data_IF_129422267658
#
_entry.id   IF_129422267658
#
_cell.length_a   1.000
_cell.length_b   1.000
_cell.length_c   1.000
_cell.angle_alpha   90.00
_cell.angle_beta   90.00
_cell.angle_gamma   90.00
#
_symmetry.space_group_name_H-M   'P 1'
#
loop_
_entity.id
_entity.type
_entity.pdbx_description
1 polymer ?
#
# COMPACT_ATOMS: atom_id res chain seq x y z
N UNK A 1 -93.85 37.73 42.52
CA UNK A 1 -93.16 38.53 40.76
C UNK A 1 -92.23 37.58 40.12
N UNK A 2 -92.31 36.90 39.16
CA UNK A 2 -93.32 36.78 38.23
C UNK A 2 -92.59 35.16 37.61
N UNK A 3 -93.96 34.61 37.23
CA UNK A 3 -93.86 32.95 36.45
C UNK A 3 -93.29 32.77 35.18
N UNK A 4 -92.81 31.63 35.06
CA UNK A 4 -93.04 30.87 33.51
C UNK A 4 -92.14 29.66 33.72
N UNK A 5 -92.30 28.60 33.82
CA UNK A 5 -93.01 27.16 33.48
C UNK A 5 -91.78 26.76 32.03
N UNK A 6 -91.64 25.50 32.00
CA UNK A 6 -91.55 24.25 31.33
C UNK A 6 -90.54 23.95 30.10
N UNK A 7 -89.65 22.75 30.59
CA UNK A 7 -89.53 21.76 30.04
C UNK A 7 -88.61 21.42 28.49
N UNK A 8 -87.67 20.76 27.91
CA UNK A 8 -87.73 19.99 26.50
C UNK A 8 -86.65 20.40 26.00
N UNK A 9 -85.72 20.57 25.40
CA UNK A 9 -85.24 19.41 24.31
C UNK A 9 -84.05 19.06 24.29
N UNK A 10 -83.35 18.04 23.76
CA UNK A 10 -82.51 17.30 23.72
C UNK A 10 -81.43 17.83 22.33
N UNK A 11 -79.97 17.90 22.64
CA UNK A 11 -78.99 17.64 21.83
C UNK A 11 -78.48 18.78 21.19
N UNK A 12 -76.99 18.65 21.46
CA UNK A 12 -76.31 18.34 20.60
C UNK A 12 -74.48 18.93 20.93
N UNK A 13 -73.25 17.62 20.76
CA UNK A 13 -72.76 17.78 20.49
C UNK A 13 -71.01 18.36 21.53
N UNK A 14 -70.34 17.78 22.35
CA UNK A 14 -69.13 17.61 22.16
C UNK A 14 -68.54 16.41 22.22
N UNK A 15 -68.14 15.31 21.73
CA UNK A 15 -67.20 13.54 21.77
C UNK A 15 -65.83 14.24 22.02
N UNK A 16 -65.56 13.86 23.15
CA UNK A 16 -63.86 13.83 23.45
C UNK A 16 -63.99 12.35 23.32
N UNK A 17 -62.08 12.95 22.09
CA UNK A 17 -61.51 11.82 21.81
C UNK A 17 -60.24 12.30 21.65
N UNK A 18 -59.35 11.68 22.25
CA UNK A 18 -57.64 12.61 21.89
C UNK A 18 -57.18 11.40 20.75
N UNK A 19 -55.98 12.15 20.97
CA UNK A 19 -54.69 11.46 19.87
C UNK A 19 -54.66 11.78 18.54
N UNK A 20 -53.46 12.61 17.63
CA UNK A 20 -52.89 12.18 17.23
C UNK A 20 -53.16 11.44 15.42
N UNK A 21 -52.92 12.09 14.76
CA UNK A 21 -53.15 12.37 13.19
C UNK A 21 -52.83 13.23 12.58
N UNK A 22 -51.07 13.26 11.85
CA UNK A 22 -51.12 14.07 10.84
C UNK A 22 -50.67 13.39 9.44
N UNK A 23 -50.99 13.73 8.36
CA UNK A 23 -51.58 13.02 7.35
C UNK A 23 -50.51 12.89 6.35
N UNK A 24 -49.72 11.83 5.97
CA UNK A 24 -49.61 11.97 4.46
C UNK A 24 -49.12 12.45 3.39
N UNK A 25 -47.87 12.70 3.21
CA UNK A 25 -47.32 12.66 2.04
C UNK A 25 -46.73 11.34 1.20
N UNK A 26 -47.51 10.19 0.60
CA UNK A 26 -46.92 9.32 0.05
C UNK A 26 -46.15 9.78 -1.57
N UNK A 27 -44.97 9.73 -1.19
CA UNK A 27 -43.82 9.69 -2.64
C UNK A 27 -43.26 8.25 -2.81
N UNK A 28 -43.66 7.75 -3.13
CA UNK A 28 -43.58 6.33 -4.26
C UNK A 28 -42.36 6.44 -4.64
N UNK A 29 -41.24 5.76 -4.53
CA UNK A 29 -40.02 6.26 -5.10
C UNK A 29 -40.08 4.65 -4.96
N UNK A 30 -40.24 3.23 -5.66
CA UNK A 30 -39.79 2.36 -6.28
C UNK A 30 -38.22 2.72 -6.38
N UNK A 31 -37.60 2.29 -5.65
CA UNK A 31 -36.15 1.86 -5.40
C UNK A 31 -36.07 0.64 -4.51
N UNK A 32 -36.96 -0.73 -5.36
CA UNK A 32 -36.20 -1.63 -4.84
C UNK A 32 -34.58 -1.74 -5.13
N UNK A 33 -33.81 -1.20 -4.61
CA UNK A 33 -32.78 -1.70 -4.68
C UNK A 33 -32.25 -2.94 -4.09
N UNK A 34 -32.44 -4.54 -5.25
CA UNK A 34 -31.67 -5.36 -4.29
C UNK A 34 -30.99 -5.16 -3.42
N UNK A 35 -31.70 -4.93 -1.89
CA UNK A 35 -30.35 -5.12 -0.72
C UNK A 35 -29.62 -6.10 -1.49
N UNK A 36 -28.09 -5.90 -0.89
CA UNK A 36 -27.34 -6.74 -1.03
C UNK A 36 -27.45 -8.15 -1.12
N UNK A 37 -27.81 -8.88 -1.79
CA UNK A 37 -27.92 -10.54 -1.20
C UNK A 37 -26.95 -10.69 -0.84
N UNK A 38 -25.90 -10.60 -0.07
CA UNK A 38 -24.92 -11.81 0.64
C UNK A 38 -24.95 -11.91 2.28
N UNK A 39 -25.48 -12.85 2.65
CA UNK A 39 -25.49 -13.26 4.23
C UNK A 39 -23.85 -13.85 4.75
N UNK A 40 -23.10 -13.49 3.68
CA UNK A 40 -21.66 -14.25 3.91
C UNK A 40 -20.83 -13.32 3.92
N UNK A 41 -19.77 -12.92 4.61
CA UNK A 41 -19.26 -12.11 4.61
C UNK A 41 -17.58 -12.41 4.46
N UNK A 42 -16.34 -12.03 3.79
CA UNK A 42 -15.14 -11.74 3.72
C UNK A 42 -14.80 -10.76 4.97
N UNK A 43 -13.82 -10.97 5.53
CA UNK A 43 -12.98 -9.66 6.05
C UNK A 43 -11.46 -9.83 6.02
N UNK A 44 -10.62 -9.13 5.63
CA UNK A 44 -9.43 -9.16 5.69
C UNK A 44 -8.85 -8.04 6.47
N UNK A 45 -8.05 -8.72 7.30
CA UNK A 45 -7.32 -7.74 8.59
C UNK A 45 -5.82 -8.19 8.68
N UNK A 46 -4.65 -7.49 9.23
CA UNK A 46 -3.79 -7.64 9.37
C UNK A 46 -2.31 -6.54 10.25
N UNK A 47 -1.08 -7.09 10.30
CA UNK A 47 -0.54 -5.78 10.59
C UNK A 47 -0.19 -4.75 9.55
N UNK A 48 -0.40 -3.24 10.14
CA UNK A 48 0.55 -2.07 9.25
C UNK A 48 -0.97 -1.94 8.16
N UNK A 49 -2.26 -2.17 8.24
CA UNK A 49 -3.64 -2.25 8.02
C UNK A 49 -3.77 -0.29 8.33
N UNK A 50 -4.45 0.08 6.99
CA UNK A 50 -4.43 1.26 6.94
C UNK A 50 -5.73 1.82 7.45
N UNK A 51 -6.10 2.79 8.11
CA UNK A 51 -7.38 3.60 8.58
C UNK A 51 -8.51 3.63 7.52
N UNK A 52 -9.78 2.68 7.64
CA UNK A 52 -10.45 2.42 6.87
C UNK A 52 -11.75 3.74 6.50
N UNK A 53 -11.07 4.49 6.21
CA UNK A 53 -11.74 6.10 6.16
C UNK A 53 -12.64 5.82 4.84
N UNK A 54 -12.26 5.05 3.62
CA UNK A 54 -12.80 5.14 2.53
C UNK A 54 -13.23 3.62 2.03
N UNK A 55 -14.15 2.88 2.23
CA UNK A 55 -14.68 1.55 2.30
C UNK A 55 -14.67 1.87 0.46
N UNK A 56 -13.48 1.29 -0.27
CA UNK A 56 -13.72 0.91 -1.46
C UNK A 56 -14.00 -0.03 -1.91
N UNK A 57 -15.32 0.40 -3.01
CA UNK A 57 -16.57 -0.64 -3.71
C UNK A 57 -16.11 -2.07 -3.98
N UNK A 58 -14.49 -2.01 -4.60
CA UNK A 58 -13.83 -3.10 -4.70
C UNK A 58 -13.30 -4.75 -3.77
N UNK A 59 -13.53 -4.12 -2.95
CA UNK A 59 -13.21 -5.23 -1.38
C UNK A 59 -11.55 -4.76 -0.80
N UNK A 60 -10.81 -3.58 -1.64
CA UNK A 60 -9.90 -3.06 -1.54
C UNK A 60 -9.65 -3.27 0.08
N UNK A 61 -8.07 -3.04 0.74
CA UNK A 61 -7.96 -3.34 2.14
C UNK A 61 -6.55 -2.71 1.94
N UNK A 62 -5.83 -1.89 2.32
CA UNK A 62 -4.60 -1.09 2.14
C UNK A 62 -3.61 -1.16 3.43
N UNK A 63 -2.93 -1.53 2.99
CA UNK A 63 -1.76 -2.04 4.00
C UNK A 63 0.00 -0.90 4.10
N UNK A 64 0.52 -0.85 4.53
CA UNK A 64 1.64 -0.73 4.78
C UNK A 64 2.40 -2.29 4.28
N UNK A 65 2.99 -1.59 2.97
CA UNK A 65 4.08 -2.13 1.90
C UNK A 65 3.02 -2.80 0.68
N UNK A 66 1.77 -2.78 0.55
CA UNK A 66 0.96 -3.26 -0.01
C UNK A 66 -0.20 -3.09 0.12
N UNK A 67 -1.53 -4.25 -0.64
CA UNK A 67 -2.99 -3.96 -0.37
C UNK A 67 -3.46 -5.60 -0.33
N UNK A 68 -4.56 -5.72 0.02
CA UNK A 68 -5.44 -7.15 -0.43
C UNK A 68 -6.91 -6.19 -1.16
N UNK A 69 -6.89 -7.95 -1.72
CA UNK A 69 -8.72 -7.09 -2.25
C UNK A 69 -9.40 -8.67 -1.56
N UNK A 70 -11.02 -8.71 -2.03
CA UNK A 70 -12.10 -9.86 -1.78
C UNK A 70 -12.28 -9.85 -0.60
N UNK A 71 -12.55 -8.51 0.22
CA UNK A 71 -13.25 -8.21 1.51
C UNK A 71 -14.73 -7.68 0.60
N UNK A 72 -15.66 -7.99 1.77
CA UNK A 72 -16.96 -7.85 1.55
C UNK A 72 -18.02 -8.68 1.73
N UNK A 73 -19.09 -8.28 1.44
CA UNK A 73 -20.36 -9.27 1.17
C UNK A 73 -20.55 -10.34 0.30
N UNK A 74 -20.92 -11.20 0.28
CA UNK A 74 -21.37 -12.31 -0.93
C UNK A 74 -22.44 -13.18 -1.07
N UNK A 75 -23.26 -13.89 -1.84
CA UNK A 75 -23.80 -14.73 -1.60
C UNK A 75 -23.58 -16.07 -1.37
N UNK A 76 -23.34 -16.65 -0.08
CA UNK A 76 -22.44 -17.89 0.20
C UNK A 76 -22.43 -18.77 -0.33
N UNK A 77 -23.37 -19.15 -2.10
CA UNK A 77 -22.27 -19.88 -2.76
C UNK A 77 -21.38 -19.70 -4.04
N UNK A 78 -21.47 -18.30 -4.04
CA UNK A 78 -20.03 -17.43 -4.63
C UNK A 78 -18.51 -17.78 -4.23
N UNK A 79 -17.85 -17.72 -5.14
CA UNK A 79 -16.01 -18.44 -5.41
C UNK A 79 -15.34 -16.93 -5.84
N UNK A 80 -15.65 -16.23 -4.43
CA UNK A 80 -14.65 -14.66 -4.69
C UNK A 80 -13.79 -14.90 -4.77
N UNK A 81 -12.44 -13.95 -5.97
CA UNK A 81 -10.96 -13.96 -5.48
C UNK A 81 -10.55 -13.21 -4.31
N UNK A 82 -10.09 -14.13 -3.15
CA UNK A 82 -9.29 -12.69 -2.05
C UNK A 82 -7.29 -13.06 -2.71
N UNK A 83 -7.11 -11.59 -3.07
CA UNK A 83 -5.18 -11.61 -3.13
C UNK A 83 -4.49 -9.96 -2.84
N UNK A 84 -3.19 -10.69 -2.89
CA UNK A 84 -2.49 -10.23 -1.72
C UNK A 84 -1.51 -9.47 -2.75
N UNK A 85 -1.35 -7.97 -2.60
CA UNK A 85 -0.42 -7.55 -3.57
C UNK A 85 0.81 -6.47 -3.08
N UNK A 86 1.61 -7.16 -2.76
CA UNK A 86 2.80 -6.51 -2.57
C UNK A 86 3.15 -5.62 -3.45
N UNK A 87 3.53 -3.97 -2.64
CA UNK A 87 4.20 -3.07 -3.79
C UNK A 87 5.56 -3.13 -4.25
N UNK A 88 6.45 -2.25 -4.88
CA UNK A 88 7.39 -2.24 -5.46
C UNK A 88 8.39 -2.08 -4.04
N UNK A 89 9.27 -3.05 -3.80
CA UNK A 89 9.68 -2.86 -2.54
C UNK A 89 9.79 -3.74 -1.22
N UNK A 90 8.71 -4.54 -1.49
CA UNK A 90 7.91 -5.23 -0.25
C UNK A 90 8.09 -6.85 -1.06
N UNK A 91 7.81 -8.05 -0.06
CA UNK A 91 7.01 -8.75 -0.43
C UNK A 91 5.85 -9.47 0.65
N UNK A 92 4.90 -10.94 0.12
CA UNK A 92 4.43 -11.55 1.00
C UNK A 92 5.05 -11.64 2.47
N UNK A 93 4.78 -11.42 3.33
CA UNK A 93 5.31 -11.94 4.44
C UNK A 93 4.44 -13.05 5.20
N UNK A 94 2.74 -12.73 5.53
CA UNK A 94 2.30 -13.72 5.72
C UNK A 94 0.67 -13.17 4.70
N UNK A 95 0.31 -14.34 4.03
CA UNK A 95 -1.45 -14.46 3.70
C UNK A 95 -2.32 -15.52 3.75
N UNK A 96 -3.10 -15.70 4.87
CA UNK A 96 -4.18 -16.95 5.02
C UNK A 96 -5.25 -16.66 4.97
N UNK A 97 -6.29 -17.23 5.59
CA UNK A 97 -7.59 -17.52 5.31
C UNK A 97 -8.42 -18.04 5.21
N UNK A 98 -9.77 -18.45 6.27
CA UNK A 98 -10.53 -19.76 5.88
C UNK A 98 -11.86 -19.48 6.91
N UNK A 99 -12.74 -20.43 6.70
CA UNK A 99 -13.80 -20.08 7.85
C UNK A 99 -13.67 -20.03 9.19
N UNK A 100 -14.14 -19.84 9.96
CA UNK A 100 -14.17 -20.55 11.68
C UNK A 100 -13.33 -21.19 12.26
N UNK A 101 -13.88 -22.29 11.63
CA UNK A 101 -13.58 -24.27 11.69
C UNK A 101 -11.90 -24.66 10.72
N UNK A 102 -11.55 -23.50 9.74
CA UNK A 102 -10.32 -24.02 9.09
C UNK A 102 -10.06 -22.76 8.67
N UNK A 103 -9.19 -22.06 9.67
CA UNK A 103 -8.69 -20.57 9.46
C UNK A 103 -7.36 -20.46 8.38
N UNK A 104 -6.81 -21.44 8.42
CA UNK A 104 -6.10 -21.40 7.12
C UNK A 104 -6.06 -22.29 6.49
N UNK A 105 -7.20 -22.91 5.80
CA UNK A 105 -7.57 -23.27 4.65
C UNK A 105 -7.02 -22.87 2.98
N UNK A 106 -6.80 -21.28 3.44
CA UNK A 106 -5.97 -20.95 1.76
C UNK A 106 -5.07 -20.50 2.97
N UNK A 107 -3.98 -20.51 2.72
CA UNK A 107 -2.19 -20.10 3.26
C UNK A 107 -1.51 -20.27 1.69
N UNK A 108 -0.72 -19.09 2.17
CA UNK A 108 0.29 -18.85 1.21
C UNK A 108 1.41 -19.20 1.58
N UNK A 109 1.79 -19.54 2.85
CA UNK A 109 3.09 -20.49 3.58
C UNK A 109 3.13 -22.04 2.43
N UNK A 110 1.87 -22.73 2.29
CA UNK A 110 1.90 -23.89 1.79
C UNK A 110 1.83 -23.58 0.20
N UNK A 111 1.22 -22.79 -0.72
CA UNK A 111 0.82 -22.88 -1.86
C UNK A 111 2.06 -21.79 -3.21
N UNK A 112 2.85 -20.82 -2.25
CA UNK A 112 3.22 -19.83 -2.15
C UNK A 112 2.47 -19.05 -3.45
N UNK A 113 1.04 -18.72 -3.02
CA UNK A 113 -0.11 -18.28 -4.25
C UNK A 113 -0.74 -17.09 -3.07
N UNK A 114 -0.43 -15.87 -3.83
CA UNK A 114 -0.92 -14.91 -3.50
C UNK A 114 -2.59 -14.04 -3.63
N UNK A 115 -2.96 -15.52 -4.09
CA UNK A 115 -4.31 -15.29 -5.01
C UNK A 115 -5.01 -16.40 -4.62
N UNK A 116 -6.62 -16.84 -4.34
CA UNK A 116 -7.49 -17.59 -4.03
C UNK A 116 -8.66 -17.29 -4.73
N UNK A 117 -9.02 -18.36 -5.48
CA UNK A 117 -10.70 -18.60 -5.31
C UNK A 117 -11.06 -19.25 -3.94
N UNK A 118 -12.21 -18.35 -2.96
CA UNK A 118 -12.78 -18.74 -1.83
C UNK A 118 -13.61 -19.43 -2.55
N UNK A 119 -13.80 -20.27 -1.67
CA UNK A 119 -15.21 -21.64 -1.77
C UNK A 119 -16.05 -20.98 -0.44
N UNK A 120 -17.16 -20.18 -0.41
CA UNK A 120 -17.77 -19.35 0.73
C UNK A 120 -18.58 -20.76 1.05
N UNK A 121 -19.20 -21.76 1.18
CA UNK A 121 -20.28 -22.74 1.30
C UNK A 121 -21.01 -21.97 2.56
N UNK A 122 -21.76 -21.29 2.36
CA UNK A 122 -22.68 -20.12 3.67
C UNK A 122 -21.98 -19.56 4.41
N UNK A 123 -20.44 -19.64 5.04
CA UNK A 123 -19.57 -19.30 5.47
C UNK A 123 -18.74 -18.09 5.92
N UNK A 124 -18.77 -17.54 7.16
CA UNK A 124 -17.96 -16.50 6.47
C UNK A 124 -16.83 -16.80 7.30
N UNK A 125 -16.22 -15.93 5.89
CA UNK A 125 -14.37 -15.75 5.75
C UNK A 125 -13.46 -15.28 6.49
N UNK A 126 -12.41 -15.04 6.57
CA UNK A 126 -11.01 -14.27 7.87
C UNK A 126 -10.23 -14.53 6.74
N UNK A 127 -9.45 -13.42 6.75
CA UNK A 127 -8.18 -13.21 5.99
C UNK A 127 -7.08 -12.67 6.61
N UNK A 128 -5.68 -12.67 6.96
CA UNK A 128 -4.96 -12.03 7.62
C UNK A 128 -3.70 -11.85 6.61
N UNK A 129 -3.26 -10.96 6.53
CA UNK A 129 -2.28 -10.18 5.62
C UNK A 129 -1.40 -8.91 6.17
N UNK A 130 -0.27 -9.40 5.50
CA UNK A 130 0.91 -8.55 6.22
C UNK A 130 2.15 -8.59 5.21
N UNK A 131 2.71 -7.13 4.78
CA UNK A 131 3.92 -7.13 4.14
C UNK A 131 5.29 -7.12 4.76
N UNK A 132 5.93 -7.46 4.00
CA UNK A 132 7.60 -6.93 4.42
C UNK A 132 8.43 -6.36 3.40
N UNK A 133 9.23 -5.55 4.09
CA UNK A 133 10.20 -5.55 2.95
C UNK A 133 11.36 -6.10 2.64
N UNK A 134 11.64 -5.88 0.71
CA UNK A 134 12.33 -7.31 0.44
C UNK A 134 13.78 -6.60 0.34
N UNK A 135 14.59 -6.80 0.88
CA UNK A 135 16.11 -6.41 1.16
C UNK A 135 16.96 -7.21 0.21
N UNK A 136 17.58 -6.67 -0.17
CA UNK A 136 18.90 -7.21 -0.89
C UNK A 136 20.17 -6.28 -0.02
N UNK A 137 21.67 -7.28 -0.52
CA UNK A 137 22.94 -6.44 -0.03
C UNK A 137 23.40 -5.26 -1.48
N UNK A 138 24.03 -3.94 -0.87
CA UNK A 138 24.77 -3.66 -1.85
C UNK A 138 25.86 -3.43 -1.26
N UNK A 139 27.31 -3.37 -2.59
CA UNK A 139 28.67 -3.45 -1.73
C UNK A 139 28.82 -2.22 -2.37
N UNK A 140 29.59 -0.99 -1.73
CA UNK A 140 30.00 0.17 -2.37
C UNK A 140 31.34 0.12 -2.14
N UNK A 141 32.46 0.07 -3.57
CA UNK A 141 33.57 0.23 -3.29
C UNK A 141 34.36 1.16 -3.64
N UNK A 142 35.35 2.44 -3.28
CA UNK A 142 36.07 3.18 -3.64
C UNK A 142 37.58 2.68 -4.72
N UNK A 143 37.42 2.73 -5.56
CA UNK A 143 39.22 2.66 -6.47
C UNK A 143 39.72 3.54 -5.43
N UNK A 144 41.28 3.28 -6.37
CA UNK A 144 42.28 4.13 -5.62
C UNK A 144 42.04 5.42 -6.16
N UNK A 145 42.28 6.32 -5.26
CA UNK A 145 42.29 8.01 -4.88
C UNK A 145 41.39 8.63 -4.74
N UNK A 146 40.36 7.64 -3.87
CA UNK A 146 39.24 8.30 -3.07
C UNK A 146 38.48 7.39 -2.23
N UNK A 147 36.97 7.89 -1.56
CA UNK A 147 36.64 7.41 -0.75
C UNK A 147 35.09 7.33 -1.11
N UNK A 148 34.40 6.57 -0.68
CA UNK A 148 32.83 6.48 -0.65
C UNK A 148 31.85 6.39 0.35
N UNK A 149 30.93 6.95 0.51
CA UNK A 149 29.80 6.69 1.43
C UNK A 149 28.31 5.92 1.00
N UNK A 150 27.72 5.23 1.12
CA UNK A 150 28.14 4.35 2.14
C UNK A 150 29.58 3.34 1.81
N UNK A 151 29.91 3.21 2.71
CA UNK A 151 31.44 1.61 1.83
C UNK A 151 30.75 0.75 2.27
N UNK A 152 31.73 -0.34 1.92
CA UNK A 152 30.96 -1.85 2.05
C UNK A 152 30.02 -2.29 1.83
N UNK A 153 30.00 -3.40 2.31
CA UNK A 153 28.56 -4.36 1.95
C UNK A 153 27.44 -3.91 3.05
N UNK A 154 25.82 -3.33 2.77
CA UNK A 154 25.48 -2.76 3.24
C UNK A 154 23.90 -3.78 2.69
N UNK A 155 22.61 -3.82 3.74
CA UNK A 155 21.51 -4.02 3.18
C UNK A 155 20.62 -3.32 3.27
N UNK A 156 19.67 -3.28 1.87
CA UNK A 156 18.84 -2.06 1.98
C UNK A 156 17.56 -2.78 1.05
N UNK A 157 16.31 -1.82 1.24
CA UNK A 157 14.99 -2.38 0.56
C UNK A 157 14.92 -2.28 -0.77
N UNK A 158 14.98 -2.77 -2.19
CA UNK A 158 14.85 -3.10 -3.21
C UNK A 158 13.73 -2.15 -3.59
N UNK A 159 13.70 -1.31 -4.97
CA UNK A 159 12.70 -0.58 -5.85
C UNK A 159 12.75 0.63 -4.65
N UNK A 160 13.71 0.81 -3.49
CA UNK A 160 14.01 2.21 -2.68
C UNK A 160 15.21 3.10 -3.31
N UNK A 161 15.93 4.11 -3.41
CA UNK A 161 16.39 5.06 -3.68
C UNK A 161 17.32 4.93 -2.42
N UNK A 162 19.30 4.88 -3.12
CA UNK A 162 20.18 4.60 -1.92
C UNK A 162 20.69 5.67 -2.27
N UNK A 163 21.19 6.94 -1.23
CA UNK A 163 22.07 7.73 -1.66
C UNK A 163 23.58 7.42 -1.66
N UNK A 164 24.06 7.44 -2.97
CA UNK A 164 25.66 7.22 -2.59
C UNK A 164 26.76 8.32 -3.27
N UNK A 165 27.56 8.29 -2.11
CA UNK A 165 28.43 9.79 -2.83
C UNK A 165 30.26 9.20 -2.19
N UNK A 166 30.79 9.53 -3.79
CA UNK A 166 32.24 9.46 -3.84
C UNK A 166 33.03 10.68 -3.57
N UNK A 167 33.65 10.62 -3.03
CA UNK A 167 34.76 11.90 -2.86
C UNK A 167 36.21 11.70 -2.78
N UNK A 168 36.62 12.17 -4.21
CA UNK A 168 38.08 12.19 -4.50
C UNK A 168 39.27 12.74 -3.48
N UNK A 169 40.27 12.00 -3.40
CA UNK A 169 41.32 12.20 -2.38
C UNK A 169 42.25 13.57 -2.89
N UNK A 170 42.71 14.36 -2.39
CA UNK A 170 43.91 15.35 -2.94
C UNK A 170 44.62 14.84 -4.13
N UNK A 171 44.74 15.87 -5.20
CA UNK A 171 45.38 15.08 -6.67
C UNK A 171 44.47 13.83 -7.72
N UNK A 172 43.49 13.66 -7.24
CA UNK A 172 42.42 12.90 -8.03
C UNK A 172 40.81 13.83 -7.83
N UNK A 173 40.31 13.38 -9.47
CA UNK A 173 38.84 13.48 -9.73
C UNK A 173 37.88 12.31 -9.82
N UNK A 174 36.94 12.32 -9.39
CA UNK A 174 35.84 11.57 -9.38
C UNK A 174 35.78 11.60 -11.17
N UNK A 175 35.87 9.52 -11.76
CA UNK A 175 35.79 9.92 -12.99
C UNK A 175 34.29 9.16 -13.61
N UNK A 176 33.51 8.31 -12.19
CA UNK A 176 32.51 7.56 -12.77
C UNK A 176 31.78 6.03 -11.83
N UNK A 177 31.05 5.91 -11.50
CA UNK A 177 30.42 5.16 -11.13
C UNK A 177 30.50 3.85 -11.99
N UNK A 178 30.69 2.59 -11.21
CA UNK A 178 30.53 1.32 -12.67
C UNK A 178 29.64 0.13 -11.38
N UNK A 179 28.59 -0.48 -12.00
CA UNK A 179 28.18 -1.67 -11.86
C UNK A 179 29.46 -2.69 -11.89
N UNK A 180 29.57 -3.34 -10.95
CA UNK A 180 30.93 -4.71 -11.14
C UNK A 180 30.12 -6.23 -10.57
N UNK A 181 28.68 -6.13 -10.31
CA UNK A 181 27.87 -7.16 -10.26
C UNK A 181 26.37 -7.22 -10.06
N UNK A 182 25.63 -7.98 -10.00
CA UNK A 182 24.01 -7.74 -9.62
C UNK A 182 23.30 -6.79 -10.85
N UNK A 183 22.21 -6.67 -9.84
CA UNK A 183 21.24 -5.80 -10.68
C UNK A 183 20.69 -4.29 -9.91
N UNK A 184 21.52 -3.29 -10.18
CA UNK A 184 21.32 -2.24 -9.63
C UNK A 184 21.31 -0.77 -10.79
N UNK A 185 20.92 -0.24 -10.62
CA UNK A 185 20.68 0.78 -11.71
C UNK A 185 21.18 2.46 -10.82
N UNK A 186 22.09 2.80 -11.57
CA UNK A 186 22.28 4.17 -10.83
C UNK A 186 21.73 5.66 -11.92
N UNK A 187 21.12 6.16 -10.82
CA UNK A 187 21.00 7.17 -11.35
C UNK A 187 21.83 8.09 -12.45
N UNK A 188 22.95 8.70 -11.87
CA UNK A 188 23.76 9.53 -12.48
C UNK A 188 25.20 8.97 -12.60
N UNK A 189 25.34 8.06 -13.37
CA UNK A 189 26.80 7.24 -13.04
C UNK A 189 27.83 8.35 -13.13
N UNK A 190 27.76 9.44 -13.45
CA UNK A 190 28.65 10.08 -14.22
C UNK A 190 28.94 11.23 -12.69
N UNK A 191 28.05 11.56 -12.08
CA UNK A 191 28.18 12.91 -10.75
C UNK A 191 28.34 11.66 -9.54
N UNK A 192 29.32 12.88 -8.71
CA UNK A 192 30.04 11.63 -7.40
C UNK A 192 29.12 11.94 -6.83
N UNK A 193 27.58 12.27 -6.20
CA UNK A 193 26.76 12.30 -5.40
C UNK A 193 25.27 12.01 -6.60
N UNK A 194 24.65 10.53 -6.10
CA UNK A 194 23.46 10.37 -7.00
C UNK A 194 23.09 9.16 -6.31
N UNK A 195 21.81 8.52 -6.65
CA UNK A 195 21.09 7.46 -6.38
C UNK A 195 21.49 6.00 -6.73
N UNK A 196 21.47 4.86 -6.54
CA UNK A 196 21.32 3.74 -6.88
C UNK A 196 20.65 2.69 -5.99
N UNK A 197 19.28 2.20 -7.11
CA UNK A 197 18.32 1.45 -6.96
C UNK A 197 18.85 0.17 -7.10
N UNK A 198 18.75 -0.80 -6.14
CA UNK A 198 18.59 -2.68 -5.93
C UNK A 198 17.38 -2.67 -6.64
N UNK A 199 16.96 -3.82 -7.35
CA UNK A 199 16.03 -4.64 -7.68
C UNK A 199 16.10 -6.41 -7.13
N UNK A 200 16.80 -7.19 -8.33
CA UNK A 200 16.71 -8.21 -7.81
C UNK A 200 17.19 -9.03 -6.95
N UNK A 201 18.74 -8.41 -7.38
CA UNK A 201 19.67 -9.26 -6.89
C UNK A 201 20.85 -8.58 -5.81
N UNK A 202 21.74 -9.21 -5.06
CA UNK A 202 23.33 -8.43 -4.36
C UNK A 202 23.52 -7.85 -5.80
N UNK A 203 23.66 -6.76 -5.14
CA UNK A 203 24.82 -6.00 -5.89
C UNK A 203 25.87 -5.55 -5.77
N UNK A 204 27.25 -4.95 -6.39
CA UNK A 204 28.14 -4.53 -6.26
C UNK A 204 28.32 -3.30 -7.15
N UNK A 205 28.89 -1.66 -6.40
CA UNK A 205 29.09 -1.14 -7.21
C UNK A 205 30.15 -0.23 -7.09
N UNK A 206 31.52 0.15 -7.72
CA UNK A 206 32.86 0.61 -7.81
C UNK A 206 32.33 2.50 -8.25
N UNK A 207 33.37 3.05 -7.24
CA UNK A 207 33.42 4.44 -7.39
C UNK A 207 35.12 4.63 -8.42
N UNK A 208 35.52 4.84 -9.60
CA UNK A 208 36.29 4.97 -9.97
C UNK A 208 36.98 6.56 -9.82
N UNK A 209 38.28 6.70 -9.66
CA UNK A 209 39.04 8.08 -9.36
C UNK A 209 40.65 8.05 -10.36
N UNK A 210 40.69 9.08 -10.70
CA UNK A 210 41.90 9.34 -11.75
C UNK A 210 42.40 10.61 -11.31
N UNK A 211 44.11 10.52 -11.55
CA UNK A 211 44.59 11.24 -11.24
C UNK A 211 44.55 12.85 -11.96
N UNK A 212 44.13 13.77 -11.40
CA UNK A 212 44.27 15.07 -12.05
C UNK A 212 45.49 15.56 -12.49
N UNK A 213 46.03 15.86 -14.07
CA UNK A 213 46.71 16.13 -14.38
C UNK A 213 46.37 17.54 -15.07
N UNK A 214 47.40 17.88 -13.75
CA UNK A 214 48.01 19.76 -14.18
C UNK A 214 48.56 19.43 -14.62
N UNK A 215 48.25 20.55 -16.31
CA UNK A 215 48.92 21.18 -17.82
C UNK A 215 49.49 22.26 -17.09
N UNK A 216 50.58 22.30 -16.40
CA UNK A 216 51.48 23.74 -16.09
C UNK A 216 52.69 23.61 -16.98
N UNK A 217 52.95 24.20 -17.89
CA UNK A 217 54.15 24.96 -17.93
C UNK A 217 55.42 23.80 -19.46
N UNK A 218 54.72 23.98 -20.64
CA UNK A 218 55.83 24.56 -21.57
C UNK A 218 55.16 25.42 -22.55
N UNK A 219 55.47 26.56 -21.68
CA UNK A 219 55.59 27.96 -23.19
C UNK A 219 56.59 28.83 -21.86
N UNK A 220 58.35 28.12 -21.74
CA UNK A 220 59.30 29.18 -21.34
C UNK A 220 60.10 29.41 -22.66
N UNK A 221 59.96 30.64 -23.10
CA UNK A 221 60.38 31.56 -24.72
C UNK A 221 61.70 30.98 -24.27
N UNK A 222 62.40 30.72 -25.04
CA UNK A 222 63.80 30.10 -25.57
C UNK A 222 64.04 31.67 -26.36
N UNK A 223 64.24 32.83 -25.33
CA UNK A 223 65.13 34.22 -25.15
C UNK A 223 66.71 33.67 -25.61
N UNK A 224 67.36 33.34 -26.95
CA UNK A 224 68.61 33.60 -27.01
C UNK A 224 69.35 35.06 -27.44
N UNK A 225 70.01 35.88 -26.96
CA UNK A 225 70.25 36.99 -27.16
C UNK A 225 71.16 36.84 -27.50
#
# INVERSE_FOLDING_TARGET
MRKVKFLLLAALTAMFVGCQSDEVLEQDSGNDRPTPTGDTRITIEGEGMKDVTTRSSDGRVDFAGGYATGAGLYNGTSTPTVAAYPNPGYEVNYFYGGPANEPQKYDYAQSSASSFEVKLDGQDHRFHCGFKEKKRNLTVNAGTGGSVFPSGTNSYQVENAINITATPNTGYRFSGWTVTGGDVTIANSGSSSTTATLHSSNSTITARFEVKILNNYIKGEMSVY
#
